data_IF_339212872592
#
_entry.id   IF_339212872592
#
_cell.length_a   1.000
_cell.length_b   1.000
_cell.length_c   1.000
_cell.angle_alpha   90.00
_cell.angle_beta   90.00
_cell.angle_gamma   90.00
#
_symmetry.space_group_name_H-M   'P 1'
#
loop_
_entity.id
_entity.type
_entity.pdbx_description
1 polymer ?
#
# COMPACT_ATOMS: atom_id res chain seq x y z
N UNK A 1 -13.57 -9.56 37.32
CA UNK A 1 -11.97 -10.73 37.72
C UNK A 1 -12.60 -12.08 36.83
N UNK A 2 -13.30 -12.29 36.79
CA UNK A 2 -13.61 -13.57 36.27
C UNK A 2 -12.86 -13.53 34.80
N UNK A 3 -13.32 -12.85 34.02
CA UNK A 3 -12.92 -13.45 32.39
C UNK A 3 -11.68 -13.36 31.86
N UNK A 4 -10.81 -12.19 32.28
CA UNK A 4 -9.20 -11.92 32.37
C UNK A 4 -8.52 -13.22 32.16
N UNK A 5 -8.74 -14.72 32.95
CA UNK A 5 -8.13 -15.41 33.55
C UNK A 5 -8.30 -16.35 31.78
N UNK A 6 -9.08 -16.41 30.88
CA UNK A 6 -9.54 -16.98 29.77
C UNK A 6 -8.25 -16.99 29.14
N UNK A 7 -7.68 -16.04 28.60
CA UNK A 7 -6.16 -15.43 27.84
C UNK A 7 -5.24 -16.18 27.93
N UNK A 8 -4.99 -16.79 29.06
CA UNK A 8 -3.60 -17.27 29.75
C UNK A 8 -3.45 -18.75 28.96
N UNK A 9 -4.82 -19.33 28.25
CA UNK A 9 -4.95 -20.79 28.43
C UNK A 9 -4.36 -21.11 27.07
N UNK A 10 -4.52 -20.08 26.10
CA UNK A 10 -4.26 -20.84 24.93
C UNK A 10 -2.25 -20.61 24.34
N UNK A 11 -1.49 -19.91 25.51
CA UNK A 11 -0.37 -19.95 25.61
C UNK A 11 0.71 -21.50 26.56
N UNK A 12 0.25 -22.09 27.02
CA UNK A 12 0.71 -23.33 27.95
C UNK A 12 0.51 -24.56 27.90
N UNK A 13 -0.27 -25.29 26.69
CA UNK A 13 -0.21 -26.40 26.38
C UNK A 13 0.90 -27.38 25.42
N UNK A 14 1.87 -26.78 26.10
CA UNK A 14 3.17 -28.03 24.94
C UNK A 14 3.97 -28.24 26.22
N UNK A 15 3.99 -28.59 27.49
CA UNK A 15 4.67 -29.49 28.04
C UNK A 15 3.70 -30.28 29.10
N UNK A 16 3.43 -31.48 28.82
CA UNK A 16 3.12 -32.65 29.56
C UNK A 16 2.93 -34.01 28.75
N UNK A 17 3.82 -34.84 28.56
CA UNK A 17 3.79 -35.91 28.54
C UNK A 17 3.56 -36.72 29.76
N UNK A 18 2.23 -36.99 30.16
CA UNK A 18 1.97 -38.69 31.46
C UNK A 18 1.24 -39.02 30.84
N UNK A 19 0.96 -40.60 30.36
CA UNK A 19 0.61 -41.46 30.19
C UNK A 19 -0.44 -41.77 31.04
N UNK A 20 -1.80 -41.49 30.66
CA UNK A 20 -2.63 -42.34 31.34
C UNK A 20 -4.45 -41.80 30.66
N UNK A 21 -4.53 -43.19 29.91
CA UNK A 21 -5.69 -42.84 29.03
C UNK A 21 -6.75 -43.24 29.90
N UNK A 22 -7.57 -42.34 30.69
CA UNK A 22 -9.17 -42.74 30.11
C UNK A 22 -9.35 -41.06 30.58
N UNK A 23 -10.75 -40.99 29.89
CA UNK A 23 -11.95 -39.78 29.31
C UNK A 23 -10.88 -38.10 29.22
N UNK A 24 -10.46 -38.00 28.00
CA UNK A 24 -10.06 -36.42 28.00
C UNK A 24 -11.76 -36.13 27.56
N UNK A 25 -12.43 -35.23 28.09
CA UNK A 25 -13.22 -34.52 27.56
C UNK A 25 -12.43 -33.29 26.63
N UNK A 26 -12.92 -33.17 25.36
CA UNK A 26 -12.53 -32.43 24.49
C UNK A 26 -12.59 -30.53 25.60
N UNK A 27 -11.59 -30.58 25.73
CA UNK A 27 -11.50 -28.96 26.32
C UNK A 27 -11.98 -27.99 25.06
N UNK A 28 -13.37 -27.97 25.34
CA UNK A 28 -14.07 -26.60 24.57
C UNK A 28 -13.52 -25.70 24.77
N UNK A 29 -12.51 -25.01 23.91
CA UNK A 29 -12.05 -23.86 24.06
C UNK A 29 -13.11 -22.68 24.52
N UNK A 30 -13.27 -21.67 25.15
CA UNK A 30 -14.00 -20.75 25.02
C UNK A 30 -14.57 -19.54 23.85
N UNK A 31 -15.20 -20.40 22.73
CA UNK A 31 -15.29 -19.25 21.93
C UNK A 31 -15.64 -17.58 21.97
N UNK A 32 -15.14 -17.12 21.45
CA UNK A 32 -14.91 -15.56 21.46
C UNK A 32 -16.82 -15.11 20.95
N UNK A 33 -17.05 -14.45 21.73
CA UNK A 33 -18.85 -13.67 21.55
C UNK A 33 -18.42 -13.03 20.54
N UNK A 34 -19.81 -12.82 19.26
CA UNK A 34 -19.68 -12.00 18.21
C UNK A 34 -19.45 -10.85 18.67
N UNK A 35 -20.02 -10.15 19.53
CA UNK A 35 -19.72 -8.78 19.90
C UNK A 35 -18.88 -8.35 20.84
N UNK A 36 -17.72 -9.04 21.02
CA UNK A 36 -16.34 -8.92 21.50
C UNK A 36 -15.25 -8.90 20.39
N UNK A 37 -14.58 -7.78 20.67
CA UNK A 37 -12.98 -7.63 19.90
C UNK A 37 -12.29 -8.02 21.60
N UNK A 38 -11.21 -8.88 21.30
CA UNK A 38 -10.13 -9.03 22.26
C UNK A 38 -8.85 -8.66 21.26
N UNK A 39 -8.26 -8.09 22.33
CA UNK A 39 -6.84 -7.50 22.37
C UNK A 39 -5.72 -7.65 22.93
N UNK A 40 -4.52 -7.38 23.02
CA UNK A 40 -3.45 -7.11 23.92
C UNK A 40 -3.04 -5.67 23.40
N UNK A 41 -2.64 -5.35 24.60
CA UNK A 41 -1.83 -3.73 24.39
C UNK A 41 -1.28 -2.85 25.12
N UNK A 42 -0.40 -1.76 25.09
CA UNK A 42 0.63 -0.95 26.46
C UNK A 42 -0.38 -0.47 27.06
N UNK A 43 -1.70 0.12 26.58
CA UNK A 43 -2.90 0.67 27.34
C UNK A 43 -3.77 0.73 27.09
N UNK A 44 -4.47 0.83 27.50
CA UNK A 44 -6.60 0.91 26.84
C UNK A 44 -6.51 1.07 25.70
N UNK A 45 -6.92 0.67 24.65
CA UNK A 45 -7.54 0.79 22.95
C UNK A 45 -9.07 1.48 22.95
N UNK A 46 -8.58 2.52 22.49
CA UNK A 46 -9.81 3.32 22.17
C UNK A 46 -9.94 3.35 20.63
N UNK A 47 -10.68 2.92 19.86
CA UNK A 47 -11.09 2.93 18.52
C UNK A 47 -10.96 4.41 17.79
N UNK A 48 -9.97 4.73 17.10
CA UNK A 48 -10.14 6.10 16.39
C UNK A 48 -11.49 6.70 15.99
N UNK A 49 -12.56 5.64 15.09
CA UNK A 49 -13.97 5.75 14.85
C UNK A 49 -14.68 4.38 15.83
N UNK A 50 -15.64 5.54 16.40
CA UNK A 50 -16.39 4.14 17.56
C UNK A 50 -17.75 4.10 16.60
N UNK A 51 -18.62 4.74 15.57
CA UNK A 51 -19.42 4.27 14.95
C UNK A 51 -19.73 3.43 13.78
N UNK A 52 -18.06 2.88 13.25
CA UNK A 52 -17.88 2.23 12.70
C UNK A 52 -18.07 0.67 12.03
N UNK A 53 -18.82 -0.15 13.60
CA UNK A 53 -18.57 -1.36 13.91
C UNK A 53 -20.16 -2.12 13.37
N UNK A 54 -21.24 -1.38 13.22
CA UNK A 54 -22.23 -1.51 12.97
C UNK A 54 -23.21 -1.35 14.20
N UNK A 55 -22.57 -1.69 15.62
CA UNK A 55 -22.97 -1.62 16.83
C UNK A 55 -22.13 -0.58 17.64
N UNK A 56 -23.21 -0.14 18.48
CA UNK A 56 -22.62 0.49 19.81
C UNK A 56 -21.28 0.03 20.40
N UNK A 57 -21.23 0.55 21.41
CA UNK A 57 -19.81 0.15 22.31
C UNK A 57 -20.52 0.26 23.69
N UNK A 58 -20.58 -1.11 24.16
CA UNK A 58 -21.16 -0.64 25.69
C UNK A 58 -19.98 -0.86 26.31
N UNK A 59 -19.22 -1.46 26.25
CA UNK A 59 -17.53 -1.16 27.40
C UNK A 59 -16.18 -1.34 26.40
N UNK A 60 -15.41 -1.04 27.49
CA UNK A 60 -14.14 -1.44 27.07
C UNK A 60 -13.20 -1.32 28.11
N UNK A 61 -12.79 -3.07 28.03
CA UNK A 61 -12.15 -3.02 29.83
C UNK A 61 -10.62 -3.22 29.18
N UNK A 62 -9.90 -3.18 29.99
CA UNK A 62 -8.04 -3.37 29.70
C UNK A 62 -7.94 -3.64 31.05
N UNK A 63 -6.96 -4.19 31.22
CA UNK A 63 -6.13 -5.11 32.36
C UNK A 63 -4.65 -4.52 32.26
N UNK A 64 -4.02 -3.55 32.98
CA UNK A 64 -2.72 -3.18 33.45
C UNK A 64 -1.80 -4.32 33.45
N UNK A 65 -1.98 -5.43 34.23
CA UNK A 65 -1.09 -6.75 34.67
C UNK A 65 -0.79 -7.43 33.65
N UNK A 66 -1.82 -7.57 33.13
CA UNK A 66 -2.10 -8.46 31.66
C UNK A 66 -1.63 -8.21 30.32
N UNK A 67 -2.18 -6.65 30.13
CA UNK A 67 -2.38 -5.59 29.23
C UNK A 67 -3.20 -6.49 28.24
N UNK A 68 -4.24 -7.12 28.62
CA UNK A 68 -5.27 -7.73 27.93
C UNK A 68 -6.54 -6.64 27.73
N UNK A 69 -7.47 -6.73 26.78
CA UNK A 69 -8.45 -6.12 26.41
C UNK A 69 -9.65 -6.79 26.09
N UNK A 70 -10.54 -6.27 25.97
CA UNK A 70 -12.18 -6.70 25.45
C UNK A 70 -13.52 -5.44 25.54
N UNK A 71 -13.00 -5.42 24.29
CA UNK A 71 -14.44 -4.08 23.63
C UNK A 71 -15.77 -4.94 23.32
N UNK A 72 -16.80 -4.66 24.42
CA UNK A 72 -18.23 -5.17 24.35
C UNK A 72 -18.79 -4.53 23.12
N UNK A 73 -19.83 -4.93 22.49
CA UNK A 73 -20.86 -4.11 21.62
C UNK A 73 -22.29 -4.50 22.04
N UNK A 74 -23.34 -3.48 21.58
CA UNK A 74 -24.72 -4.11 22.00
C UNK A 74 -25.40 -5.32 21.07
N UNK A 75 -24.68 -5.15 20.33
CA UNK A 75 -24.88 -6.38 18.86
C UNK A 75 -23.73 -6.85 18.28
N UNK A 76 -24.07 -8.33 17.56
CA UNK A 76 -22.84 -8.57 16.72
C UNK A 76 -22.20 -7.63 15.86
N UNK A 77 -21.06 -7.78 15.76
CA UNK A 77 -20.16 -7.05 14.50
C UNK A 77 -20.16 -7.72 13.46
N UNK A 78 -20.55 -7.46 12.52
CA UNK A 78 -20.46 -7.43 11.18
C UNK A 78 -18.95 -6.93 10.56
N UNK A 79 -18.71 -5.83 10.34
CA UNK A 79 -17.37 -4.90 9.73
C UNK A 79 -16.43 -4.19 10.94
N UNK A 80 -15.06 -4.09 10.74
CA UNK A 80 -14.27 -2.93 11.07
C UNK A 80 -14.32 -2.61 10.13
N UNK A 81 -14.35 -1.16 10.38
CA UNK A 81 -14.48 -0.06 9.29
C UNK A 81 -13.94 0.15 9.08
N UNK A 82 -13.69 1.39 8.13
CA UNK A 82 -12.90 2.28 7.74
C UNK A 82 -12.40 3.24 9.03
N UNK A 83 -10.74 3.45 8.79
CA UNK A 83 -10.28 3.93 10.15
C UNK A 83 -10.63 3.21 11.46
N UNK A 84 -11.13 2.38 11.51
CA UNK A 84 -11.36 1.69 13.59
C UNK A 84 -10.57 1.66 13.94
N UNK A 85 -9.36 1.33 14.10
CA UNK A 85 -8.12 1.53 14.58
C UNK A 85 -6.68 2.36 14.00
N UNK A 86 -6.75 3.16 13.36
CA UNK A 86 -6.16 3.69 12.67
C UNK A 86 -5.19 4.44 13.36
N UNK A 87 -3.89 4.23 13.05
CA UNK A 87 -3.02 4.98 13.99
C UNK A 87 -2.73 4.18 15.39
N UNK A 88 -3.03 3.44 16.11
CA UNK A 88 -3.11 2.76 17.07
C UNK A 88 -2.09 2.33 17.55
N UNK A 89 -1.13 3.11 17.98
CA UNK A 89 -0.02 2.61 18.19
C UNK A 89 0.20 1.93 20.16
N UNK A 90 -0.78 1.87 20.48
CA UNK A 90 -0.91 0.85 21.67
C UNK A 90 -1.42 -0.48 21.78
N UNK A 91 -1.96 -0.85 20.27
CA UNK A 91 -2.50 -2.08 20.05
C UNK A 91 -1.09 -2.95 19.65
N UNK A 92 -1.07 -4.22 20.44
CA UNK A 92 -0.23 -5.42 19.85
C UNK A 92 -0.80 -6.21 19.32
N UNK A 93 -1.79 -6.81 19.40
CA UNK A 93 -2.65 -7.68 19.01
C UNK A 93 -4.07 -7.65 18.70
N UNK A 94 -4.99 -7.97 18.00
CA UNK A 94 -6.63 -8.59 17.83
C UNK A 94 -6.62 -9.68 17.04
N UNK A 95 -8.19 -10.15 18.43
CA UNK A 95 -8.39 -11.03 17.89
C UNK A 95 -10.01 -10.89 17.39
N UNK A 96 -10.11 -11.01 16.27
CA UNK A 96 -11.34 -10.46 15.65
C UNK A 96 -12.77 -11.43 15.18
N UNK A 97 -13.36 -11.12 15.89
CA UNK A 97 -14.19 -11.92 16.35
C UNK A 97 -15.37 -12.50 15.22
N UNK A 98 -15.91 -14.31 15.38
CA UNK A 98 -16.55 -14.57 14.52
C UNK A 98 -17.70 -13.75 13.87
N UNK A 99 -18.24 -13.83 12.61
CA UNK A 99 -19.70 -13.40 12.17
C UNK A 99 -18.89 -11.62 11.29
N UNK A 100 -17.93 -11.37 11.99
CA UNK A 100 -17.40 -9.69 11.21
C UNK A 100 -16.98 -10.68 9.84
N UNK A 101 -17.33 -10.27 8.68
CA UNK A 101 -17.25 -10.48 7.38
C UNK A 101 -16.53 -9.54 6.32
N UNK A 102 -16.11 -8.57 7.19
CA UNK A 102 -15.41 -6.86 6.16
C UNK A 102 -15.03 -6.60 7.23
N UNK A 103 -13.58 -6.30 6.56
CA UNK A 103 -12.28 -5.44 7.57
C UNK A 103 -12.39 -4.54 6.34
N UNK A 104 -12.68 -3.15 6.56
CA UNK A 104 -12.69 -2.21 5.48
C UNK A 104 -11.31 -1.51 4.89
N UNK A 105 -11.05 -0.69 4.31
CA UNK A 105 -9.86 -0.21 3.85
C UNK A 105 -9.26 1.04 5.08
N UNK A 106 -8.11 1.05 4.99
CA UNK A 106 -7.39 1.62 6.38
C UNK A 106 -7.77 0.81 7.98
N UNK A 107 -8.37 0.38 7.94
CA UNK A 107 -8.83 -0.61 9.38
C UNK A 107 -8.05 -0.25 10.59
N UNK A 108 -6.26 -0.62 9.94
CA UNK A 108 -5.56 -0.54 11.53
C UNK A 108 -4.34 0.49 10.56
N UNK A 109 -4.72 1.01 9.96
CA UNK A 109 -3.74 2.02 8.88
C UNK A 109 -2.49 2.27 10.11
N UNK A 110 -1.64 2.59 9.69
CA UNK A 110 -0.33 3.15 10.86
C UNK A 110 -0.23 2.61 12.23
N UNK A 111 -1.23 1.53 12.68
CA UNK A 111 -0.81 0.81 14.10
C UNK A 111 0.27 -0.04 14.45
N UNK A 112 1.49 0.98 14.28
CA UNK A 112 2.58 0.65 14.40
C UNK A 112 3.36 -0.67 15.35
N UNK A 113 2.45 -0.73 16.42
CA UNK A 113 2.95 -1.58 17.51
C UNK A 113 1.91 -3.29 17.21
N UNK A 114 1.02 -2.82 16.50
CA UNK A 114 0.49 -4.56 15.78
C UNK A 114 1.54 -5.15 15.41
N UNK A 115 1.04 -6.42 16.38
CA UNK A 115 1.96 -7.62 15.87
C UNK A 115 1.58 -8.86 15.55
N UNK A 116 0.49 -8.81 15.74
CA UNK A 116 -0.52 -10.23 15.16
C UNK A 116 -1.97 -9.85 14.88
N UNK A 117 -2.64 -10.24 13.84
CA UNK A 117 -3.82 -10.08 13.69
C UNK A 117 -4.89 -11.44 13.65
N UNK A 118 -5.43 -12.04 14.27
CA UNK A 118 -6.57 -13.35 14.20
C UNK A 118 -7.25 -13.07 13.09
N UNK A 119 -7.63 -13.54 11.89
CA UNK A 119 -8.57 -13.35 11.01
C UNK A 119 -9.89 -14.26 11.37
N UNK A 120 -10.90 -14.13 11.38
CA UNK A 120 -12.02 -15.59 11.27
C UNK A 120 -12.37 -15.75 10.17
N UNK A 121 -12.71 -16.94 9.64
CA UNK A 121 -13.38 -17.73 8.73
C UNK A 121 -14.76 -16.88 8.05
N UNK A 122 -15.18 -16.48 8.58
CA UNK A 122 -16.31 -15.64 8.62
C UNK A 122 -15.85 -13.76 7.46
N UNK A 123 -15.00 -13.84 7.40
CA UNK A 123 -14.50 -12.50 6.58
C UNK A 123 -14.20 -12.91 5.29
N UNK A 124 -14.93 -12.38 4.73
CA UNK A 124 -15.10 -12.36 2.89
C UNK A 124 -13.79 -11.12 2.22
N UNK A 125 -14.25 -9.86 2.59
CA UNK A 125 -13.91 -8.84 1.69
C UNK A 125 -12.94 -8.39 3.03
N UNK A 126 -11.79 -7.70 2.33
CA UNK A 126 -10.30 -7.18 3.40
C UNK A 126 -10.08 -5.84 2.44
N UNK A 127 -10.33 -4.63 2.83
CA UNK A 127 -9.87 -3.60 1.73
C UNK A 127 -8.47 -3.50 1.73
N UNK A 128 -8.09 -2.72 0.68
CA UNK A 128 -6.77 -2.38 0.72
C UNK A 128 -6.44 -1.42 1.66
N UNK A 129 -4.81 -1.94 1.93
CA UNK A 129 -4.41 -0.92 3.01
C UNK A 129 -4.75 -0.75 4.04
N UNK A 130 -5.77 -2.43 4.77
CA UNK A 130 -6.10 -2.26 5.83
C UNK A 130 -5.54 -2.39 6.96
N UNK A 131 -4.02 -3.29 6.56
CA UNK A 131 -2.89 -3.62 7.73
C UNK A 131 -1.68 -2.56 7.41
N UNK A 132 -1.35 -1.96 6.01
CA UNK A 132 -0.60 -1.58 5.38
C UNK A 132 0.11 -0.02 6.31
N UNK A 133 1.70 -0.25 6.60
CA UNK A 133 2.32 0.71 7.61
C UNK A 133 2.39 0.04 9.22
N UNK A 134 1.85 -1.00 9.13
CA UNK A 134 2.03 -1.73 10.77
C UNK A 134 3.57 -2.45 10.91
N UNK A 135 4.17 -1.23 11.25
CA UNK A 135 5.59 -2.05 11.19
C UNK A 135 5.84 -3.14 11.73
N UNK A 136 5.66 -3.30 12.60
CA UNK A 136 5.49 -4.73 13.78
C UNK A 136 4.88 -5.45 13.31
N UNK A 137 3.89 -5.73 12.59
CA UNK A 137 3.28 -6.96 12.19
C UNK A 137 3.78 -7.88 11.28
N UNK A 138 4.18 -9.18 12.28
CA UNK A 138 4.89 -10.34 11.83
C UNK A 138 4.44 -11.61 11.53
N UNK A 139 2.95 -11.15 11.96
CA UNK A 139 2.18 -12.32 11.57
C UNK A 139 0.68 -12.34 11.52
N UNK A 140 -0.15 -12.54 10.81
CA UNK A 140 -1.27 -12.96 10.60
C UNK A 140 -1.80 -14.87 10.77
N UNK A 141 -2.91 -14.42 11.81
CA UNK A 141 -3.82 -16.18 12.03
C UNK A 141 -4.72 -16.20 11.26
N UNK A 142 -5.34 -17.60 11.22
CA UNK A 142 -7.39 -17.47 10.92
C UNK A 142 -6.57 -18.63 9.35
N UNK A 143 -7.88 -18.76 8.32
CA UNK A 143 -8.15 -19.25 7.50
C UNK A 143 -7.06 -18.97 6.06
N UNK A 144 -6.98 -17.61 5.91
CA UNK A 144 -6.59 -17.05 4.86
C UNK A 144 -5.00 -16.49 5.17
N UNK A 145 -4.70 -17.07 6.50
CA UNK A 145 -3.11 -16.79 6.69
C UNK A 145 -2.19 -17.86 6.01
N UNK A 146 -1.29 -17.19 5.06
CA UNK A 146 -0.37 -18.28 4.22
C UNK A 146 1.12 -17.89 4.48
N UNK A 147 2.25 -18.71 4.40
CA UNK A 147 3.22 -19.02 4.19
C UNK A 147 3.65 -19.03 5.75
N UNK A 148 3.13 -19.35 7.11
CA UNK A 148 3.78 -19.42 8.00
C UNK A 148 2.64 -17.96 8.73
N UNK A 149 1.94 -17.65 8.20
CA UNK A 149 1.21 -16.14 8.65
C UNK A 149 2.06 -14.91 7.96
N UNK A 150 3.13 -14.99 7.54
CA UNK A 150 3.61 -14.04 6.49
C UNK A 150 2.90 -13.00 5.47
N UNK A 151 1.47 -13.80 4.85
CA UNK A 151 0.77 -12.75 4.28
C UNK A 151 -0.74 -13.50 4.26
N UNK A 152 -1.43 -12.74 3.75
CA UNK A 152 -3.03 -12.84 3.45
C UNK A 152 -3.05 -13.68 2.09
N UNK A 153 -3.78 -14.37 1.87
CA UNK A 153 -3.65 -14.88 0.02
C UNK A 153 -5.39 -15.45 0.32
N UNK A 154 -6.62 -14.82 -0.50
CA UNK A 154 -7.84 -14.69 -0.31
C UNK A 154 -7.53 -14.69 -2.29
N UNK A 155 -8.23 -16.21 -2.39
CA UNK A 155 -8.92 -16.19 -4.29
C UNK A 155 -7.52 -16.23 -5.12
N UNK A 156 -6.44 -16.88 -4.34
CA UNK A 156 -5.54 -16.72 -5.13
C UNK A 156 -4.48 -14.98 -4.98
N UNK A 157 -5.30 -14.37 -4.75
CA UNK A 157 -5.01 -13.14 -4.65
C UNK A 157 -3.96 -12.80 -2.96
N UNK A 158 -2.86 -11.89 -3.26
CA UNK A 158 -1.83 -11.61 -1.69
C UNK A 158 -3.01 -10.38 -1.48
N UNK A 159 -3.67 -9.90 -0.49
CA UNK A 159 -4.35 -8.76 0.23
C UNK A 159 -3.61 -7.91 1.17
N UNK A 160 -2.85 -8.86 1.45
CA UNK A 160 -1.76 -8.39 2.60
C UNK A 160 -0.50 -9.12 2.81
N UNK A 161 1.05 -7.80 3.25
CA UNK A 161 1.85 -8.55 3.90
C UNK A 161 1.91 -8.38 5.34
N UNK A 162 2.93 -8.99 5.99
CA UNK A 162 3.09 -8.78 7.28
C UNK A 162 4.99 -8.21 7.22
N UNK A 163 4.81 -6.67 7.26
CA UNK A 163 5.96 -6.06 7.36
C UNK A 163 7.01 -6.50 7.61
N UNK A 164 6.64 -7.30 9.59
CA UNK A 164 7.87 -7.79 10.10
C UNK A 164 8.85 -8.41 9.59
N UNK A 165 7.98 -9.76 8.99
CA UNK A 165 8.40 -11.39 8.90
C UNK A 165 9.52 -11.39 8.09
N UNK A 166 10.13 -10.12 7.44
CA UNK A 166 11.25 -10.59 6.67
C UNK A 166 11.82 -9.98 6.04
N UNK A 167 13.18 -9.38 5.82
CA UNK A 167 13.52 -8.09 5.02
C UNK A 167 13.59 -9.10 2.90
N UNK A 168 13.16 -10.39 3.21
CA UNK A 168 13.04 -10.88 1.89
C UNK A 168 11.76 -11.84 1.41
N UNK A 169 11.54 -11.85 0.45
CA UNK A 169 9.67 -12.88 0.90
C UNK A 169 9.78 -13.08 -1.11
N UNK A 170 9.48 -14.70 -1.28
CA UNK A 170 9.29 -14.94 -2.29
C UNK A 170 7.70 -15.44 -2.41
N UNK A 171 7.07 -14.90 -3.23
CA UNK A 171 5.76 -15.27 -2.92
C UNK A 171 5.45 -16.38 -3.81
N UNK A 172 4.46 -17.00 -3.33
CA UNK A 172 4.15 -18.56 -2.99
C UNK A 172 3.68 -19.14 -4.44
N UNK A 173 4.11 -19.77 -5.09
CA UNK A 173 3.46 -20.45 -6.57
C UNK A 173 1.65 -20.46 -6.27
N UNK A 174 1.07 -20.05 -7.26
CA UNK A 174 -0.51 -20.59 -7.36
C UNK A 174 -1.27 -18.81 -6.57
N UNK A 175 -0.50 -17.95 -6.54
CA UNK A 175 -0.67 -16.15 -6.87
C UNK A 175 -0.88 -15.94 -7.98
N UNK A 176 -1.48 -15.70 -8.67
CA UNK A 176 -2.12 -15.43 -9.95
C UNK A 176 -2.09 -13.31 -9.56
N UNK A 177 -2.38 -12.83 -8.40
CA UNK A 177 -2.93 -11.67 -8.40
C UNK A 177 -1.92 -11.19 -7.32
N UNK A 178 -1.25 -10.05 -7.40
CA UNK A 178 -0.81 -9.02 -6.15
C UNK A 178 -1.63 -8.45 -5.97
N UNK A 179 -2.61 -7.88 -4.65
CA UNK A 179 -3.59 -6.95 -4.75
C UNK A 179 -3.42 -5.28 -4.08
N UNK A 180 -3.81 -4.85 -4.60
CA UNK A 180 -3.95 -3.47 -4.25
C UNK A 180 -3.09 -2.99 -3.02
N UNK A 181 -2.03 -2.35 -2.79
CA UNK A 181 -1.26 -1.90 -1.65
C UNK A 181 -0.79 -3.18 -0.90
N UNK A 182 -0.82 -4.27 -1.25
CA UNK A 182 -0.56 -5.67 -1.01
C UNK A 182 0.82 -5.48 -0.32
N UNK A 183 1.67 -4.80 -0.64
CA UNK A 183 3.23 -4.15 0.21
C UNK A 183 3.43 -2.93 0.12
N UNK A 184 2.52 -2.10 0.14
CA UNK A 184 2.63 -0.72 0.52
C UNK A 184 3.19 -0.99 1.84
N UNK A 185 3.96 0.36 1.63
CA UNK A 185 4.91 0.81 2.80
C UNK A 185 5.88 0.21 3.41
N UNK A 186 6.26 -0.95 3.18
CA UNK A 186 7.03 -2.57 3.28
C UNK A 186 8.43 -2.13 3.61
N UNK A 187 8.37 -0.99 4.59
CA UNK A 187 10.09 -0.55 4.33
C UNK A 187 10.88 -1.69 4.91
N UNK A 188 10.78 -2.56 5.19
CA UNK A 188 11.76 -3.07 5.91
C UNK A 188 12.28 -4.21 4.60
N UNK A 189 11.60 -4.62 3.12
CA UNK A 189 11.46 -5.15 2.87
C UNK A 189 12.87 -5.36 1.52
N UNK A 190 13.67 -6.07 1.30
CA UNK A 190 14.76 -5.66 0.09
C UNK A 190 14.65 -6.19 -0.87
N UNK A 191 14.17 -7.33 -1.04
CA UNK A 191 13.99 -8.38 -2.13
C UNK A 191 12.53 -9.03 -2.41
N UNK A 192 12.19 -8.77 -3.47
CA UNK A 192 10.75 -9.71 -3.63
C UNK A 192 10.81 -10.35 -5.24
N UNK A 193 11.16 -12.11 -4.55
CA UNK A 193 10.57 -12.89 -6.05
C UNK A 193 9.19 -13.39 -6.52
N UNK A 194 8.94 -12.71 -7.73
CA UNK A 194 7.47 -12.59 -8.42
C UNK A 194 7.46 -14.34 -8.67
N UNK A 195 6.67 -14.84 -8.91
CA UNK A 195 6.27 -16.67 -9.63
C UNK A 195 5.76 -16.42 -10.75
N UNK A 196 5.85 -16.94 -11.77
CA UNK A 196 5.47 -17.07 -13.10
C UNK A 196 3.90 -17.22 -13.62
N UNK A 197 3.18 -17.80 -12.27
CA UNK A 197 1.83 -17.99 -11.99
C UNK A 197 1.15 -16.24 -11.78
N UNK A 198 1.85 -15.73 -11.01
CA UNK A 198 1.14 -13.80 -11.10
C UNK A 198 1.62 -13.03 -12.45
N UNK A 199 -0.21 -12.77 -12.77
CA UNK A 199 0.06 -12.07 -13.90
C UNK A 199 -1.09 -10.65 -13.78
N UNK A 200 -1.45 -10.38 -12.74
CA UNK A 200 -1.66 -8.82 -12.31
C UNK A 200 -0.96 -8.59 -10.80
N UNK A 201 -0.09 -6.96 -10.98
CA UNK A 201 -0.02 -6.47 -9.99
C UNK A 201 -0.80 -5.14 -9.65
N UNK A 202 -1.27 -4.92 -8.53
CA UNK A 202 -2.25 -4.27 -8.22
C UNK A 202 -1.53 -2.82 -8.03
N UNK A 203 -2.73 -1.15 -8.09
CA UNK A 203 -2.35 -0.18 -7.72
C UNK A 203 -1.11 -0.05 -6.33
N UNK A 204 -0.06 0.72 -6.49
CA UNK A 204 0.38 0.77 -4.90
C UNK A 204 1.03 -0.22 -4.93
N UNK A 205 1.04 -1.59 -5.29
CA UNK A 205 1.36 -2.64 -4.81
C UNK A 205 2.89 -2.75 -3.59
N UNK A 206 3.67 -1.80 -4.81
CA UNK A 206 4.94 -1.93 -4.11
C UNK A 206 5.39 -0.39 -3.58
N UNK A 207 4.65 0.62 -3.69
CA UNK A 207 5.00 1.76 -3.18
C UNK A 207 5.04 2.24 -1.61
N UNK A 208 6.21 2.75 -1.46
CA UNK A 208 6.50 3.42 0.08
C UNK A 208 7.83 1.93 0.28
N UNK A 209 8.09 1.03 -0.37
CA UNK A 209 9.00 -0.15 -0.04
C UNK A 209 10.54 0.76 -0.13
N UNK A 210 10.60 1.20 1.12
CA UNK A 210 11.52 2.29 0.84
C UNK A 210 13.25 1.50 0.53
N UNK A 211 13.50 0.14 1.33
CA UNK A 211 14.28 -0.63 1.61
C UNK A 211 14.49 -1.75 0.12
N UNK A 212 13.67 -1.27 -0.75
CA UNK A 212 13.58 -2.25 -1.61
C UNK A 212 14.31 -2.25 -3.05
N UNK A 213 15.24 -2.82 -2.96
CA UNK A 213 16.69 -2.92 -4.50
C UNK A 213 16.42 -3.49 -5.65
N UNK A 214 15.44 -4.70 -5.58
CA UNK A 214 15.87 -5.55 -6.30
C UNK A 214 14.54 -6.91 -6.08
N UNK A 215 13.64 -6.66 -7.72
CA UNK A 215 12.58 -7.67 -7.68
C UNK A 215 13.33 -9.05 -8.88
N UNK A 216 13.41 -10.40 -8.38
CA UNK A 216 13.45 -11.45 -8.95
C UNK A 216 12.37 -12.40 -9.60
N UNK A 217 12.15 -13.01 -10.76
CA UNK A 217 10.89 -14.01 -11.29
C UNK A 217 11.61 -13.09 -12.87
N UNK A 218 10.28 -13.57 -13.73
CA UNK A 218 9.77 -13.32 -14.83
C UNK A 218 9.67 -12.31 -15.48
N UNK A 219 8.98 -11.07 -14.71
CA UNK A 219 8.93 -10.00 -14.69
C UNK A 219 9.90 -8.80 -14.57
N UNK A 220 10.95 -9.62 -13.55
CA UNK A 220 12.51 -8.54 -13.75
C UNK A 220 12.84 -8.09 -14.60
N UNK A 221 13.08 -6.97 -14.34
CA UNK A 221 13.93 -6.16 -15.80
C UNK A 221 14.61 -5.13 -15.51
N UNK A 222 15.78 -4.94 -16.08
CA UNK A 222 16.83 -3.73 -15.67
C UNK A 222 17.83 -4.16 -14.61
N UNK A 223 18.07 -5.89 -14.18
CA UNK A 223 18.99 -5.94 -13.17
C UNK A 223 18.16 -5.92 -12.02
N UNK A 224 16.39 -6.24 -12.20
CA UNK A 224 15.54 -6.25 -11.13
C UNK A 224 15.00 -4.86 -10.50
N UNK A 225 15.56 -4.09 -10.82
CA UNK A 225 15.02 -2.32 -10.71
C UNK A 225 14.16 -2.43 -10.78
N UNK A 226 12.96 -2.83 -11.79
CA UNK A 226 11.87 -2.71 -12.28
C UNK A 226 11.02 -4.33 -12.62
N UNK A 227 9.55 -3.97 -12.65
CA UNK A 227 9.02 -5.21 -13.46
C UNK A 227 8.17 -4.60 -14.37
N UNK A 228 8.03 -5.15 -15.83
CA UNK A 228 7.48 -4.97 -16.95
C UNK A 228 6.50 -6.46 -16.99
N UNK A 229 5.36 -5.68 -17.24
CA UNK A 229 4.30 -7.06 -18.00
C UNK A 229 3.67 -6.25 -19.25
N UNK A 230 3.65 -6.87 -19.85
CA UNK A 230 2.83 -6.02 -22.00
C UNK A 230 3.64 -5.23 -21.92
N UNK A 231 4.81 -4.61 -21.87
CA UNK A 231 5.79 -3.72 -21.88
C UNK A 231 4.82 -2.12 -21.26
N UNK A 232 4.71 -2.49 -19.79
CA UNK A 232 4.12 -1.50 -18.95
C UNK A 232 5.24 -2.01 -17.70
N UNK A 233 6.17 -0.47 -17.61
CA UNK A 233 6.59 -0.71 -16.38
C UNK A 233 5.71 -0.75 -14.78
N UNK A 234 5.48 -1.58 -14.23
CA UNK A 234 4.63 -1.49 -12.91
C UNK A 234 4.35 -1.73 -11.86
N UNK A 235 5.90 -1.47 -11.52
CA UNK A 235 6.33 -1.39 -9.99
C UNK A 235 8.24 -0.64 -10.78
N UNK A 236 8.73 -0.60 -9.55
CA UNK A 236 10.14 0.04 -9.48
C UNK A 236 10.56 0.17 -7.91
N UNK A 237 12.08 -0.56 -7.48
CA UNK A 237 12.37 -0.84 -6.34
C UNK A 237 13.48 0.58 -6.27
N UNK A 238 12.33 0.97 -4.85
CA UNK A 238 13.07 2.53 -4.79
C UNK A 238 14.39 2.46 -4.26
N UNK A 239 15.14 1.42 -3.64
CA UNK A 239 16.60 1.86 -3.22
C UNK A 239 17.53 1.36 -4.07
N UNK A 240 16.95 1.27 -5.55
CA UNK A 240 17.90 0.79 -6.73
C UNK A 240 18.81 2.15 -7.07
N UNK A 241 18.26 3.40 -6.81
CA UNK A 241 19.27 4.93 -6.62
C UNK A 241 18.48 6.00 -6.50
N UNK A 242 18.82 6.95 -6.68
CA UNK A 242 18.46 8.50 -7.04
C UNK A 242 17.72 8.76 -8.60
N UNK A 243 18.79 7.80 -9.61
CA UNK A 243 18.31 8.77 -10.98
C UNK A 243 17.84 7.43 -11.39
N UNK A 244 16.62 7.63 -12.37
CA UNK A 244 16.38 5.91 -13.45
C UNK A 244 16.02 6.25 -14.83
N UNK A 245 16.54 5.63 -15.11
CA UNK A 245 16.18 5.79 -16.72
C UNK A 245 15.52 4.58 -17.25
N UNK A 246 13.84 4.65 -17.14
CA UNK A 246 13.47 3.71 -17.82
C UNK A 246 14.01 3.04 -19.44
N UNK A 247 14.17 1.52 -19.33
CA UNK A 247 14.02 0.89 -20.43
C UNK A 247 13.60 1.33 -21.63
N UNK A 248 14.05 1.32 -22.65
CA UNK A 248 13.94 1.49 -24.12
C UNK A 248 12.85 0.29 -24.36
N UNK A 249 11.62 0.86 -25.21
CA UNK A 249 10.57 -0.31 -25.32
C UNK A 249 9.86 -0.41 -24.46
N UNK A 250 9.47 0.64 -23.02
CA UNK A 250 8.46 0.47 -22.45
C UNK A 250 7.76 1.55 -23.17
N UNK A 251 6.26 1.16 -23.37
CA UNK A 251 5.20 1.73 -24.18
C UNK A 251 4.29 2.36 -22.94
N UNK A 252 4.14 2.08 -21.59
CA UNK A 252 3.44 2.90 -20.61
C UNK A 252 4.11 2.48 -19.53
N UNK A 253 4.09 3.89 -18.67
CA UNK A 253 4.09 4.10 -16.80
C UNK A 253 3.09 3.54 -16.24
N UNK A 254 2.75 2.35 -15.72
CA UNK A 254 1.42 1.94 -14.79
C UNK A 254 1.23 2.88 -13.71
N UNK A 255 -0.21 3.00 -13.23
CA UNK A 255 -0.49 3.56 -12.10
C UNK A 255 0.10 3.35 -10.91
N UNK A 256 0.64 4.00 -10.43
CA UNK A 256 1.79 4.55 -9.24
C UNK A 256 3.11 3.63 -9.17
N UNK A 257 3.40 3.59 -10.60
CA UNK A 257 4.63 2.82 -10.81
C UNK A 257 5.91 3.30 -9.83
N UNK A 258 6.03 4.74 -10.04
CA UNK A 258 7.31 5.38 -9.10
C UNK A 258 6.40 6.07 -7.95
N UNK A 259 5.12 5.93 -7.54
CA UNK A 259 4.31 6.59 -6.30
C UNK A 259 4.87 6.87 -4.83
N UNK A 260 4.89 7.38 -4.09
CA UNK A 260 5.98 7.73 -3.05
C UNK A 260 7.21 7.07 -3.23
N UNK A 261 8.36 7.08 -4.03
CA UNK A 261 10.14 7.26 -4.63
C UNK A 261 10.07 8.39 -3.67
N UNK A 262 10.55 8.31 -2.50
CA UNK A 262 10.64 9.82 -1.45
C UNK A 262 11.96 10.25 -2.32
N UNK A 263 13.39 9.38 -2.96
CA UNK A 263 14.24 9.62 -2.92
C UNK A 263 14.96 9.81 -4.75
N UNK A 264 14.27 9.59 -5.29
CA UNK A 264 13.89 9.63 -7.13
C UNK A 264 14.04 11.04 -7.10
N UNK A 265 15.66 11.43 -7.60
CA UNK A 265 15.58 12.88 -7.90
C UNK A 265 15.18 13.18 -9.27
N UNK A 266 15.64 12.33 -10.31
CA UNK A 266 15.56 12.20 -11.94
C UNK A 266 15.05 10.98 -12.43
N UNK A 267 14.13 11.09 -13.11
CA UNK A 267 13.56 9.96 -14.07
C UNK A 267 13.96 10.57 -15.72
N UNK A 268 14.63 9.43 -16.54
CA UNK A 268 13.95 9.81 -18.33
C UNK A 268 13.23 8.77 -18.57
N UNK A 269 12.71 9.73 -19.11
CA UNK A 269 10.99 8.49 -19.74
C UNK A 269 11.64 8.64 -21.16
N UNK A 270 11.85 7.13 -21.88
CA UNK A 270 11.95 7.03 -23.42
C UNK A 270 10.79 7.69 -24.59
N UNK A 271 11.07 7.83 -25.68
CA UNK A 271 10.31 7.78 -26.80
C UNK A 271 9.73 7.06 -26.75
N UNK A 272 9.52 5.69 -26.40
CA UNK A 272 8.71 4.76 -26.65
C UNK A 272 7.58 4.64 -25.89
N UNK A 273 7.72 5.45 -24.88
CA UNK A 273 6.26 5.86 -23.61
C UNK A 273 5.10 6.79 -24.44
N UNK A 274 3.78 6.05 -24.30
CA UNK A 274 2.90 6.85 -24.56
C UNK A 274 1.80 7.57 -23.69
N UNK A 275 2.03 6.50 -22.83
CA UNK A 275 1.10 6.99 -21.81
C UNK A 275 1.96 7.00 -20.00
N UNK A 276 1.55 7.60 -19.34
CA UNK A 276 1.45 7.97 -17.88
C UNK A 276 0.48 7.41 -16.85
N UNK A 277 0.34 6.49 -16.30
CA UNK A 277 -0.64 6.21 -15.06
C UNK A 277 -0.72 7.03 -14.24
N UNK A 278 -2.05 7.09 -13.61
CA UNK A 278 -2.67 7.38 -12.65
C UNK A 278 -1.66 7.52 -11.20
N UNK A 279 -1.49 8.52 -10.56
CA UNK A 279 -0.09 8.89 -9.29
C UNK A 279 1.03 7.92 -10.08
N UNK A 280 1.51 8.13 -11.03
CA UNK A 280 2.47 7.54 -11.61
C UNK A 280 3.91 7.85 -10.83
N UNK A 281 3.93 9.27 -10.53
CA UNK A 281 5.31 9.92 -9.82
C UNK A 281 4.30 10.68 -8.52
N UNK A 282 3.38 10.16 -8.15
CA UNK A 282 2.96 11.24 -6.92
C UNK A 282 3.62 10.82 -5.86
N UNK A 283 3.93 11.59 -4.90
CA UNK A 283 4.97 11.77 -3.46
C UNK A 283 6.22 11.71 -4.00
N UNK A 284 6.76 11.50 -5.08
CA UNK A 284 7.83 11.94 -5.33
C UNK A 284 8.52 12.97 -5.12
N UNK A 285 9.01 12.79 -3.47
CA UNK A 285 9.12 14.87 -2.84
C UNK A 285 10.64 15.29 -3.56
N UNK A 286 11.51 14.25 -3.99
CA UNK A 286 12.90 14.82 -3.96
C UNK A 286 13.06 14.67 -5.49
N UNK A 287 11.84 14.45 -6.43
CA UNK A 287 12.09 15.00 -8.04
C UNK A 287 11.92 16.39 -8.14
N UNK A 288 13.08 16.83 -9.19
CA UNK A 288 13.09 18.03 -9.59
C UNK A 288 12.71 19.01 -11.06
N UNK A 289 12.85 18.01 -11.45
CA UNK A 289 12.40 17.96 -12.86
C UNK A 289 11.79 16.71 -13.94
N UNK A 290 11.48 16.87 -14.52
CA UNK A 290 10.68 15.64 -15.47
C UNK A 290 10.81 16.48 -16.92
N UNK A 291 10.97 15.38 -17.88
CA UNK A 291 10.74 15.79 -19.73
C UNK A 291 10.08 14.40 -20.00
N UNK A 292 8.54 14.99 -20.55
CA UNK A 292 7.49 13.98 -20.94
C UNK A 292 8.23 13.95 -22.33
N UNK A 293 8.36 13.19 -23.20
CA UNK A 293 8.73 13.20 -24.36
C UNK A 293 7.23 13.32 -25.75
N UNK A 294 7.65 13.63 -26.56
CA UNK A 294 6.50 13.96 -27.94
C UNK A 294 5.73 12.62 -27.86
N UNK A 295 6.15 11.83 -27.77
CA UNK A 295 5.04 10.43 -27.81
C UNK A 295 4.27 10.19 -26.70
N UNK A 296 4.12 10.97 -25.40
CA UNK A 296 2.94 10.83 -25.25
C UNK A 296 2.14 11.51 -25.26
N UNK A 297 0.72 10.79 -25.20
CA UNK A 297 -0.78 11.11 -25.66
C UNK A 297 -1.58 11.47 -24.43
N UNK A 298 -1.53 10.67 -22.90
CA UNK A 298 -1.81 10.69 -21.76
C UNK A 298 -1.38 10.60 -20.59
N UNK A 299 -1.54 11.74 -19.45
CA UNK A 299 -0.97 11.64 -18.87
C UNK A 299 -2.55 11.40 -17.29
N UNK A 300 -2.12 10.37 -16.66
CA UNK A 300 -2.97 10.46 -16.11
C UNK A 300 -3.45 11.08 -14.48
N UNK A 301 -4.28 10.94 -13.61
CA UNK A 301 -4.64 11.85 -12.54
C UNK A 301 -3.61 11.44 -11.81
N UNK A 302 -3.21 12.62 -10.55
CA UNK A 302 -2.30 12.79 -9.79
C UNK A 302 -1.27 12.06 -10.67
N UNK A 303 -0.70 12.53 -11.62
CA UNK A 303 0.52 11.58 -11.83
C UNK A 303 1.74 11.97 -11.16
N UNK A 304 1.37 13.66 -11.31
CA UNK A 304 2.94 13.94 -10.36
C UNK A 304 2.19 14.90 -9.22
N UNK A 305 1.75 14.87 -8.72
CA UNK A 305 0.88 15.35 -7.27
C UNK A 305 2.06 15.31 -5.85
N UNK A 306 1.78 16.35 -5.50
CA UNK A 306 2.84 16.29 -4.58
C UNK A 306 4.20 16.14 -4.32
N UNK A 307 4.72 16.16 -5.81
CA UNK A 307 6.13 16.17 -5.91
C UNK A 307 7.08 17.76 -5.18
N UNK A 308 6.85 17.59 -4.27
CA UNK A 308 7.22 19.25 -3.55
C UNK A 308 8.36 20.09 -4.16
N UNK A 309 9.30 19.61 -5.04
CA UNK A 309 10.55 20.08 -5.01
C UNK A 309 11.09 20.18 -6.83
N UNK A 310 9.55 19.60 -7.87
CA UNK A 310 9.22 19.92 -8.67
C UNK A 310 9.19 21.48 -9.66
N UNK A 311 9.92 21.89 -9.91
CA UNK A 311 10.04 23.30 -10.22
C UNK A 311 9.83 23.27 -11.41
N UNK A 312 10.84 22.33 -12.43
CA UNK A 312 10.70 22.04 -14.09
C UNK A 312 9.91 20.72 -14.73
N UNK A 313 8.80 20.88 -15.38
CA UNK A 313 7.93 20.03 -16.73
C UNK A 313 8.26 20.13 -17.74
N UNK A 314 8.87 19.89 -18.61
CA UNK A 314 8.98 19.70 -20.41
C UNK A 314 8.66 18.81 -21.18
N UNK A 315 7.32 19.38 -21.42
CA UNK A 315 6.66 18.67 -22.27
C UNK A 315 7.04 18.75 -24.29
N UNK A 316 7.45 18.20 -24.37
CA UNK A 316 7.76 17.93 -25.84
C UNK A 316 6.72 17.81 -27.18
N UNK A 317 5.72 17.43 -26.64
CA UNK A 317 4.95 17.28 -27.75
C UNK A 317 4.38 18.41 -27.92
N UNK A 318 3.45 18.42 -29.33
CA UNK A 318 3.33 19.92 -30.19
C UNK A 318 1.86 19.88 -29.10
N UNK A 319 1.14 18.57 -29.83
CA UNK A 319 -0.89 18.37 -28.94
C UNK A 319 -0.17 18.30 -27.57
N UNK A 320 -1.43 19.17 -26.72
CA UNK A 320 -1.11 18.74 -25.19
C UNK A 320 -1.64 17.40 -25.29
N UNK A 321 -1.05 16.61 -24.43
CA UNK A 321 -1.38 15.25 -23.98
C UNK A 321 -2.70 15.44 -23.08
N UNK A 322 -3.67 14.20 -23.35
CA UNK A 322 -5.01 14.62 -22.20
C UNK A 322 -4.39 14.38 -21.02
N UNK A 323 -5.23 15.35 -19.72
CA UNK A 323 -4.88 14.70 -18.37
C UNK A 323 -6.05 14.05 -18.05
N UNK A 324 -5.64 13.29 -17.52
CA UNK A 324 -6.91 12.34 -16.26
C UNK A 324 -7.68 13.59 -15.38
N UNK A 325 -6.74 14.40 -14.94
CA UNK A 325 -7.54 15.79 -13.68
C UNK A 325 -7.13 16.75 -13.50
N UNK A 326 -7.76 17.31 -13.73
CA UNK A 326 -7.16 19.01 -13.14
C UNK A 326 -6.16 18.20 -11.73
N UNK A 327 -5.49 17.50 -11.01
CA UNK A 327 -5.10 17.56 -9.89
C UNK A 327 -3.47 16.77 -10.21
N UNK A 328 -2.68 17.29 -11.53
CA UNK A 328 -1.75 16.16 -12.15
C UNK A 328 -0.64 16.79 -11.83
N UNK A 329 -0.50 18.13 -11.61
CA UNK A 329 0.65 18.49 -11.04
C UNK A 329 0.39 19.18 -9.63
N UNK A 330 -0.55 19.09 -9.10
CA UNK A 330 -1.21 19.71 -7.52
C UNK A 330 0.14 19.78 -6.79
N UNK A 331 0.11 20.34 -5.83
CA UNK A 331 1.20 20.37 -4.62
C UNK A 331 2.34 20.07 -5.03
N UNK A 332 2.97 20.34 -5.82
CA UNK A 332 4.18 20.67 -6.41
C UNK A 332 4.62 22.15 -5.77
N UNK A 333 5.85 22.05 -5.91
CA UNK A 333 6.92 24.05 -5.77
C UNK A 333 6.06 24.75 -6.06
N UNK A 334 6.04 25.81 -6.03
CA UNK A 334 5.11 27.12 -5.58
C UNK A 334 5.81 27.82 -7.17
N UNK A 335 6.81 27.73 -7.26
CA UNK A 335 7.20 28.24 -8.83
C UNK A 335 7.43 27.33 -9.94
N UNK A 336 6.91 26.35 -10.09
CA UNK A 336 6.75 25.17 -10.69
C UNK A 336 6.73 26.26 -12.27
N UNK A 337 7.56 25.54 -13.35
CA UNK A 337 6.84 25.94 -14.94
C UNK A 337 6.73 24.81 -15.30
N UNK A 338 5.89 24.80 -16.82
CA UNK A 338 6.02 24.03 -17.38
C UNK A 338 6.01 24.74 -18.50
N UNK A 339 7.34 23.92 -19.51
CA UNK A 339 7.94 24.09 -20.44
C UNK A 339 7.38 23.19 -21.67
N UNK A 340 6.85 24.21 -23.07
CA UNK A 340 6.40 23.75 -23.88
C UNK A 340 6.87 24.27 -25.13
N UNK A 341 6.51 24.00 -26.04
CA UNK A 341 7.01 24.65 -27.32
C UNK A 341 5.90 25.95 -27.85
N UNK A 342 7.12 26.61 -28.42
CA UNK A 342 6.87 27.85 -28.35
C UNK A 342 5.47 27.80 -29.06
N UNK A 343 4.96 27.67 -30.33
CA UNK A 343 4.27 27.63 -31.13
C UNK A 343 2.76 26.83 -30.49
N UNK A 344 3.15 25.98 -29.00
CA UNK A 344 2.35 25.16 -28.79
C UNK A 344 1.75 25.71 -27.55
N UNK A 345 2.21 26.93 -27.43
CA UNK A 345 2.16 27.71 -25.60
C UNK A 345 0.29 27.61 -25.88
N UNK A 346 -0.10 28.44 -26.48
CA UNK A 346 -2.13 29.05 -26.90
C UNK A 346 -2.58 27.50 -27.06
N UNK A 347 -2.18 26.43 -27.02
CA UNK A 347 -2.67 25.10 -27.31
C UNK A 347 -3.12 24.41 -25.86
N UNK A 348 -1.45 24.41 -24.98
CA UNK A 348 -1.65 24.02 -23.59
C UNK A 348 -2.25 25.40 -23.18
N UNK A 349 -2.33 26.26 -22.93
CA UNK A 349 -3.29 27.19 -22.02
C UNK A 349 -4.41 27.18 -22.15
N UNK A 350 -5.37 26.37 -23.48
CA UNK A 350 -6.60 26.33 -24.06
C UNK A 350 -6.86 24.79 -23.72
N UNK A 351 -6.27 24.03 -23.46
CA UNK A 351 -6.69 22.77 -23.46
C UNK A 351 -7.28 21.99 -22.17
N UNK A 352 -7.95 21.08 -22.17
CA UNK A 352 -9.38 20.72 -21.00
C UNK A 352 -8.12 20.29 -19.72
N UNK A 353 -8.03 20.56 -18.44
CA UNK A 353 -7.63 20.46 -17.18
C UNK A 353 -5.84 21.44 -17.49
N UNK A 354 -5.38 21.61 -18.67
CA UNK A 354 -4.51 22.40 -18.92
C UNK A 354 -4.33 23.69 -18.46
N UNK A 355 -5.88 24.22 -18.45
CA UNK A 355 -6.08 25.60 -18.49
C UNK A 355 -5.57 25.70 -16.97
N UNK A 356 -5.99 24.89 -15.92
CA UNK A 356 -6.08 25.32 -14.66
C UNK A 356 -4.12 25.27 -14.29
N UNK A 357 -3.33 25.23 -15.51
CA UNK A 357 -2.06 25.47 -15.15
C UNK A 357 -1.38 26.53 -16.04
N UNK A 358 -2.24 27.94 -16.40
CA UNK A 358 -2.08 28.54 -17.77
C UNK A 358 -0.89 29.76 -17.57
N UNK A 359 -0.83 29.92 -16.13
CA UNK A 359 0.12 30.98 -15.63
C UNK A 359 1.51 30.28 -15.15
N UNK A 360 1.72 28.81 -15.14
CA UNK A 360 2.86 28.40 -15.09
C UNK A 360 3.95 27.53 -16.34
N UNK A 361 2.39 27.77 -17.56
CA UNK A 361 3.24 27.29 -19.21
C UNK A 361 3.73 28.49 -19.71
N UNK A 362 4.75 28.20 -20.43
CA UNK A 362 6.08 29.08 -21.07
C UNK A 362 6.75 28.88 -22.40
N UNK A 363 6.87 29.55 -23.06
CA UNK A 363 7.56 29.17 -24.19
C UNK A 363 8.95 28.73 -24.27
N UNK A 364 9.70 27.71 -24.78
CA UNK A 364 11.00 27.06 -24.79
C UNK A 364 11.56 26.30 -25.86
N UNK A 365 12.37 27.29 -26.09
CA UNK A 365 13.34 26.22 -27.18
C UNK A 365 14.08 25.20 -26.89
N UNK A 366 13.36 23.90 -26.97
CA UNK A 366 14.25 22.88 -26.81
C UNK A 366 15.70 22.56 -27.51
N UNK A 367 16.04 23.44 -28.99
CA UNK A 367 17.40 22.90 -29.00
C UNK A 367 18.41 24.01 -28.65
N UNK A 368 18.12 25.13 -28.30
CA UNK A 368 19.24 25.85 -27.56
C UNK A 368 18.65 25.74 -26.33
N UNK A 369 18.12 25.34 -24.98
CA UNK A 369 17.56 25.24 -23.80
C UNK A 369 17.48 26.60 -23.44
N UNK A 370 16.25 26.98 -23.95
CA UNK A 370 16.57 28.69 -23.55
C UNK A 370 14.32 28.78 -23.67
N UNK A 371 14.67 29.83 -22.79
CA UNK A 371 12.81 30.27 -22.32
C UNK A 371 12.70 31.56 -23.38
N UNK A 372 11.39 31.33 -24.47
CA UNK A 372 11.51 32.24 -25.35
C UNK A 372 10.19 32.85 -24.78
N UNK A 373 10.47 34.39 -24.70
CA UNK A 373 10.03 35.54 -24.01
C UNK A 373 8.46 36.29 -25.37
#
# INVERSE_FOLDING_TARGET
>A
MKRFLLFAVAALLFAACSNDATDIQPIIEPQQPYNEIWYTATAKVDPFKADVFGANILSNEWDEATGNGVITFDDEIKVIGEYAFYACDKLISVIIPNGVTEIAGHAFFWSDNLASVTIPDSVTLIGSTAFSSCSKLAEFKGKYASDGGRCLIMDNTIIAYAEASGTTYNIPDGVIKIGDSAFYACSSLTSVTIPDSVTVIGKQAFSGCTKLAEFKGKYAADGGRCLIIDNTIVAYAEASGTTYNIPDGVAAIGNSTFGACLYLTSVTIPDSVTKIGDMAFSYCVSLTSVTIPESVTEIGDYAFCACQNLSSVHCKATTPPTLGGTYVFDDNGDSRKIYVLTESVEAYKSATHWSEYADAIVGYDFENGAVVE
#
